data_IF_426162502115
#
_entry.id   IF_426162502115
#
_cell.length_a   1.000
_cell.length_b   1.000
_cell.length_c   1.000
_cell.angle_alpha   90.00
_cell.angle_beta   90.00
_cell.angle_gamma   90.00
#
_symmetry.space_group_name_H-M   'P 1'
#
loop_
_entity.id
_entity.type
_entity.pdbx_description
1 polymer ?
#
# COMPACT_ATOMS: atom_id res chain seq x y z
N UNK A 1 -6.22 14.78 11.01
CA UNK A 1 -6.32 14.11 9.15
C UNK A 1 -5.73 15.23 8.82
N UNK A 2 -5.03 15.01 7.95
CA UNK A 2 -4.22 15.90 7.02
C UNK A 2 -4.25 15.33 5.29
N UNK A 3 -4.59 16.19 4.17
CA UNK A 3 -4.88 15.66 3.11
C UNK A 3 -4.13 16.32 1.98
N UNK A 4 -3.28 15.78 1.40
CA UNK A 4 -2.49 16.88 0.99
C UNK A 4 -2.32 15.97 -0.71
N UNK A 5 -3.06 15.43 -1.17
CA UNK A 5 -3.45 14.98 -2.26
C UNK A 5 -3.54 15.71 -3.47
N UNK A 6 -3.62 15.21 -4.30
CA UNK A 6 -4.00 16.33 -6.04
C UNK A 6 -3.14 17.66 -5.76
N UNK A 7 -1.46 17.63 -4.87
CA UNK A 7 -0.76 18.76 -4.63
C UNK A 7 0.52 19.02 -5.62
N UNK A 8 0.90 17.42 -5.98
CA UNK A 8 2.32 17.42 -7.10
C UNK A 8 3.34 17.10 -5.85
N UNK A 9 3.34 16.86 -4.55
CA UNK A 9 3.80 17.02 -3.24
C UNK A 9 4.62 15.69 -3.42
N UNK A 10 5.65 15.60 -4.36
CA UNK A 10 6.63 14.38 -4.37
C UNK A 10 6.98 13.48 -2.91
N UNK A 11 7.28 14.64 -1.52
CA UNK A 11 7.28 13.55 -0.64
C UNK A 11 6.92 14.29 1.03
N UNK A 12 6.62 13.89 1.61
CA UNK A 12 6.41 14.80 2.98
C UNK A 12 7.73 13.84 3.48
N UNK A 13 8.38 14.95 4.14
CA UNK A 13 9.87 14.54 5.19
C UNK A 13 9.21 15.08 6.17
N UNK A 14 9.46 13.78 7.27
CA UNK A 14 9.04 13.93 8.61
C UNK A 14 10.64 13.23 9.02
N UNK A 15 11.29 14.69 9.51
CA UNK A 15 12.59 14.21 10.26
C UNK A 15 12.99 13.39 11.53
N UNK A 16 13.59 12.40 11.75
CA UNK A 16 14.10 11.62 12.83
C UNK A 16 13.49 13.02 13.93
N UNK A 17 12.81 12.08 14.84
CA UNK A 17 12.97 12.93 16.30
C UNK A 17 11.68 13.89 16.18
N UNK A 18 11.28 14.05 15.16
CA UNK A 18 9.61 14.70 14.76
C UNK A 18 8.50 14.57 16.14
N UNK A 19 8.42 15.61 16.97
CA UNK A 19 7.69 15.49 17.84
C UNK A 19 6.12 15.96 17.35
N UNK A 20 6.04 16.51 16.17
CA UNK A 20 5.23 17.41 15.67
C UNK A 20 3.94 15.93 14.80
N UNK A 21 2.83 16.45 14.72
CA UNK A 21 1.99 15.14 14.19
C UNK A 21 1.70 13.89 15.00
N UNK A 22 1.86 13.89 16.62
CA UNK A 22 1.60 12.92 17.18
C UNK A 22 0.32 12.21 17.13
N UNK A 23 -0.67 13.03 16.49
CA UNK A 23 -2.01 12.85 16.59
C UNK A 23 -3.01 12.63 15.75
N UNK A 24 -2.13 12.72 14.40
CA UNK A 24 -2.36 12.42 13.11
C UNK A 24 -2.54 10.96 12.72
N UNK A 25 -4.13 10.54 12.56
CA UNK A 25 -4.59 9.49 12.61
C UNK A 25 -4.63 9.52 11.13
N UNK A 26 -4.58 9.95 10.08
CA UNK A 26 -5.11 10.24 8.77
C UNK A 26 -4.44 10.84 7.91
N UNK A 27 -3.52 10.36 7.01
CA UNK A 27 -2.87 11.21 5.85
C UNK A 27 -3.16 10.98 4.57
N UNK A 28 -3.49 12.12 3.96
CA UNK A 28 -3.79 12.11 2.17
C UNK A 28 -2.58 12.65 1.57
N UNK A 29 -2.01 11.89 1.02
CA UNK A 29 -0.39 12.19 -0.27
C UNK A 29 -1.02 11.95 -1.41
N UNK A 30 -0.65 12.16 -2.78
CA UNK A 30 -0.78 11.60 -3.93
C UNK A 30 0.17 13.09 -4.73
N UNK A 31 0.23 12.51 -5.86
CA UNK A 31 0.54 12.94 -7.18
C UNK A 31 -0.33 13.14 -7.81
N UNK A 32 -0.42 14.04 -9.04
CA UNK A 32 -1.81 14.06 -9.81
C UNK A 32 -1.29 13.08 -11.64
N UNK A 33 -2.20 13.29 -12.23
CA UNK A 33 -1.82 12.35 -13.53
C UNK A 33 -0.92 12.14 -14.36
N UNK A 34 -0.02 13.71 -13.95
CA UNK A 34 0.98 14.31 -14.68
C UNK A 34 2.17 14.21 -13.98
N UNK A 35 2.26 14.12 -12.46
CA UNK A 35 3.38 14.06 -11.53
C UNK A 35 3.21 13.04 -10.64
N UNK A 36 3.51 11.90 -11.17
CA UNK A 36 3.41 10.62 -10.42
C UNK A 36 4.67 10.61 -9.01
N UNK A 37 4.52 10.10 -7.89
CA UNK A 37 4.98 10.58 -6.84
C UNK A 37 5.96 9.30 -6.53
N UNK A 38 6.92 9.17 -5.80
CA UNK A 38 8.44 7.95 -4.97
C UNK A 38 7.11 7.45 -4.05
N UNK A 39 6.81 6.40 -4.03
CA UNK A 39 5.48 5.86 -2.97
C UNK A 39 6.91 5.26 -2.15
N UNK A 40 8.02 4.84 -2.49
CA UNK A 40 8.65 4.02 -1.50
C UNK A 40 9.47 5.51 -0.35
N UNK A 41 9.72 6.79 -0.53
CA UNK A 41 10.15 7.67 -0.28
C UNK A 41 9.11 8.25 0.60
N UNK A 42 7.53 8.02 0.31
CA UNK A 42 6.24 8.33 1.77
C UNK A 42 6.39 7.56 2.42
N UNK A 43 6.69 6.04 2.34
CA UNK A 43 6.90 5.50 3.05
C UNK A 43 7.67 5.42 3.99
N UNK A 44 9.41 5.59 4.02
CA UNK A 44 10.36 5.79 4.54
C UNK A 44 9.81 7.28 5.68
N UNK A 45 9.24 8.07 4.83
CA UNK A 45 9.45 9.48 5.38
C UNK A 45 8.39 9.35 6.65
N UNK A 46 7.47 8.67 6.52
CA UNK A 46 5.27 8.74 7.18
C UNK A 46 5.78 7.41 7.96
N UNK A 47 6.45 6.70 8.14
CA UNK A 47 6.55 5.45 9.18
C UNK A 47 6.89 5.64 10.34
N UNK A 48 7.65 6.60 10.94
CA UNK A 48 7.81 7.42 12.24
C UNK A 48 6.43 7.58 12.94
N UNK A 49 5.47 7.97 12.20
CA UNK A 49 4.04 8.67 12.95
C UNK A 49 3.36 7.72 13.72
N UNK A 50 3.52 8.49 14.91
CA UNK A 50 2.97 6.79 16.05
C UNK A 50 1.42 6.78 16.16
N UNK A 51 0.71 7.52 15.53
CA UNK A 51 -0.94 7.19 15.58
C UNK A 51 -1.57 7.30 14.17
N UNK A 52 -0.80 7.18 12.75
CA UNK A 52 -1.08 6.99 11.96
C UNK A 52 -1.85 5.46 11.50
N UNK A 53 -3.56 5.50 11.03
CA UNK A 53 -4.33 4.72 11.37
C UNK A 53 -4.49 4.54 9.91
N UNK A 54 -4.97 5.62 9.01
CA UNK A 54 -5.45 5.16 7.32
C UNK A 54 -4.62 5.97 6.83
N UNK A 55 -4.02 5.38 5.65
CA UNK A 55 -3.20 6.37 4.60
C UNK A 55 -3.82 6.20 3.23
N UNK A 56 -4.02 7.23 2.51
CA UNK A 56 -4.71 7.41 1.36
C UNK A 56 -3.34 7.73 0.29
N UNK A 57 -3.09 7.17 -0.37
CA UNK A 57 -2.15 7.47 -1.34
C UNK A 57 -2.60 6.99 -3.10
N UNK A 58 -2.44 7.76 -4.09
CA UNK A 58 -3.22 8.33 -5.03
C UNK A 58 -1.91 8.51 -6.27
N UNK A 59 -1.54 7.91 -7.59
CA UNK A 59 -0.83 8.49 -8.47
C UNK A 59 0.47 8.30 -7.75
N UNK A 60 0.60 7.46 -7.08
CA UNK A 60 2.07 6.65 -6.81
C UNK A 60 2.57 5.68 -7.22
N UNK A 61 3.98 5.53 -7.48
CA UNK A 61 4.80 4.61 -8.30
C UNK A 61 5.69 3.74 -6.92
N UNK A 62 5.92 2.50 -6.81
CA UNK A 62 6.41 2.04 -5.95
C UNK A 62 8.01 1.21 -6.89
N UNK A 63 7.92 1.86 -8.09
CA UNK A 63 9.05 0.77 -8.88
C UNK A 63 10.57 0.76 -8.72
N UNK A 64 11.12 1.54 -7.34
CA UNK A 64 12.56 2.04 -7.61
C UNK A 64 12.88 -0.05 -6.40
N UNK A 65 13.81 -0.53 -6.86
CA UNK A 65 13.97 -1.62 -5.91
C UNK A 65 14.71 -0.87 -4.61
N UNK A 66 14.00 -0.81 -3.67
CA UNK A 66 14.36 -0.71 -2.10
C UNK A 66 15.26 -1.60 -2.07
N UNK A 67 16.66 -1.00 -3.06
CA UNK A 67 17.94 -1.80 -1.97
C UNK A 67 18.60 -1.55 -0.70
N UNK A 68 18.27 -1.58 0.51
CA UNK A 68 19.41 -1.21 1.56
C UNK A 68 18.65 -0.13 2.44
N UNK A 69 17.16 0.28 2.38
CA UNK A 69 16.24 0.65 3.18
C UNK A 69 15.29 -0.09 4.32
N UNK A 70 15.27 0.17 5.35
CA UNK A 70 14.11 -0.82 6.22
C UNK A 70 13.23 0.58 6.05
N UNK A 71 12.01 -0.11 5.63
CA UNK A 71 10.79 0.32 5.36
C UNK A 71 10.44 0.13 7.10
N UNK A 72 9.84 1.46 7.66
CA UNK A 72 9.05 1.12 8.61
C UNK A 72 7.75 0.38 8.94
N UNK A 73 7.68 -0.24 10.66
CA UNK A 73 6.73 -0.63 10.83
C UNK A 73 5.79 -0.28 11.04
N UNK A 74 4.27 -0.10 9.99
CA UNK A 74 3.33 0.38 9.88
C UNK A 74 2.32 -0.48 11.01
N UNK A 75 3.01 -0.78 12.13
CA UNK A 75 1.45 -2.01 13.21
C UNK A 75 0.49 -0.74 13.19
N UNK A 76 0.21 0.20 13.74
CA UNK A 76 -1.09 1.07 13.78
C UNK A 76 -1.71 1.14 12.69
N UNK A 77 -1.37 0.53 10.98
CA UNK A 77 -1.76 1.25 10.27
C UNK A 77 -3.00 0.17 10.26
N UNK A 78 -4.41 0.61 9.88
CA UNK A 78 -5.33 -0.30 9.68
C UNK A 78 -6.00 -0.34 8.56
N UNK A 79 -5.72 0.89 7.55
CA UNK A 79 -6.55 0.78 6.27
C UNK A 79 -5.56 1.74 5.03
N UNK A 80 -4.97 0.96 4.05
CA UNK A 80 -4.05 1.45 3.32
C UNK A 80 -5.24 1.52 2.11
N UNK A 81 -5.17 2.76 1.48
CA UNK A 81 -5.86 2.95 0.33
C UNK A 81 -4.65 3.76 -1.01
N UNK A 82 -4.75 2.67 -2.12
CA UNK A 82 -3.70 2.99 -3.35
C UNK A 82 -4.81 3.30 -4.64
N UNK A 83 -4.11 4.17 -4.92
CA UNK A 83 -5.48 4.57 -6.27
C UNK A 83 -4.44 5.04 -7.28
N UNK A 84 -4.45 4.12 -8.76
CA UNK A 84 -4.06 4.71 -9.81
C UNK A 84 -2.59 4.74 -9.37
N UNK A 85 -2.02 3.37 -8.62
CA UNK A 85 -0.34 3.57 -8.43
C UNK A 85 0.14 2.79 -9.09
N UNK A 86 1.43 2.32 -9.54
CA UNK A 86 1.49 1.54 -9.83
C UNK A 86 2.74 0.49 -8.58
N UNK A 87 2.33 -0.65 -8.23
CA UNK A 87 2.85 -1.67 -7.02
C UNK A 87 4.12 -2.57 -7.87
N UNK A 88 5.13 -2.86 -7.26
CA UNK A 88 5.83 -4.24 -7.21
C UNK A 88 5.42 -5.14 -6.12
N UNK A 89 5.08 -6.14 -5.72
CA UNK A 89 4.97 -7.31 -4.83
C UNK A 89 5.95 -7.00 -3.86
N UNK A 90 7.16 -7.24 -4.59
CA UNK A 90 8.64 -6.78 -2.95
C UNK A 90 8.71 -5.95 -2.31
N UNK A 91 7.72 -5.00 -3.01
CA UNK A 91 7.77 -3.28 -1.85
C UNK A 91 6.41 -3.72 -0.76
N UNK A 92 5.68 -4.42 -1.54
CA UNK A 92 4.30 -4.23 -0.58
C UNK A 92 5.11 -5.54 0.90
N UNK A 93 5.86 -6.15 0.41
CA UNK A 93 6.01 -7.10 0.86
C UNK A 93 7.24 -7.19 2.33
N UNK A 94 8.17 -5.65 2.22
CA UNK A 94 9.33 -5.09 2.88
C UNK A 94 8.60 -4.65 4.13
N UNK A 95 7.13 -3.64 4.20
CA UNK A 95 6.46 -3.18 4.50
C UNK A 95 6.05 -3.65 6.22
N UNK A 96 5.91 -3.88 7.01
CA UNK A 96 5.51 -4.91 8.48
C UNK A 96 3.68 -4.05 8.23
N UNK A 97 2.76 -4.44 8.49
CA UNK A 97 1.38 -4.48 8.36
C UNK A 97 0.46 -5.52 9.31
N UNK A 98 1.07 -4.77 10.38
CA UNK A 98 0.15 -6.13 11.49
C UNK A 98 -1.22 -5.76 11.63
N UNK A 99 -1.73 -4.73 12.00
CA UNK A 99 -2.84 -4.18 11.71
C UNK A 99 -3.93 -3.56 11.16
N UNK A 100 -3.16 -3.62 9.60
CA UNK A 100 -4.18 -3.63 8.90
C UNK A 100 -5.50 -4.64 8.20
N UNK A 101 -6.63 -3.88 8.19
CA UNK A 101 -7.67 -4.69 8.11
C UNK A 101 -8.58 -4.54 6.67
N UNK A 102 -8.03 -3.21 6.28
CA UNK A 102 -8.98 -2.74 4.93
C UNK A 102 -7.68 -2.46 4.07
N UNK A 103 -7.52 -3.12 3.08
CA UNK A 103 -6.54 -2.67 1.76
C UNK A 103 -6.84 -2.44 0.11
N UNK A 104 -6.99 -0.99 0.19
CA UNK A 104 -7.41 -1.14 -1.24
C UNK A 104 -6.39 -0.63 -2.27
N UNK A 105 -6.73 -1.59 -3.33
CA UNK A 105 -5.87 -1.07 -4.37
C UNK A 105 -6.28 -1.29 -6.09
N UNK A 106 -7.12 0.00 -6.22
CA UNK A 106 -8.69 0.22 -7.00
C UNK A 106 -7.16 0.81 -8.62
N UNK A 107 -7.81 0.88 -9.45
CA UNK A 107 -7.15 1.05 -10.66
C UNK A 107 -5.50 0.73 -10.65
N UNK A 108 -5.13 -0.16 -10.15
CA UNK A 108 -3.30 -0.14 -9.70
C UNK A 108 -3.10 -0.78 -10.35
N UNK A 109 -1.77 -1.37 -10.75
CA UNK A 109 -0.62 -2.25 -11.46
C UNK A 109 0.15 -3.00 -10.68
N UNK A 110 -0.40 -4.20 -9.95
CA UNK A 110 0.81 -4.90 -9.53
C UNK A 110 1.57 -5.81 -10.64
N UNK A 111 2.57 -5.76 -10.30
CA UNK A 111 3.76 -6.00 -11.02
C UNK A 111 4.76 -6.99 -10.09
N UNK A 112 5.45 -8.23 -10.44
CA UNK A 112 6.08 -9.21 -9.69
C UNK A 112 5.43 -10.15 -9.86
N UNK A 113 6.19 -11.37 -9.81
CA UNK A 113 5.56 -12.90 -9.56
C UNK A 113 4.96 -12.65 -7.92
N UNK A 114 3.55 -13.26 -7.79
CA UNK A 114 3.04 -13.78 -6.67
C UNK A 114 3.36 -15.15 -5.82
N UNK A 115 3.67 -14.96 -5.27
CA UNK A 115 4.40 -17.02 -4.43
C UNK A 115 3.21 -16.83 -3.23
N UNK A 116 2.56 -18.31 -2.61
CA UNK A 116 1.75 -18.90 -1.57
C UNK A 116 1.99 -17.74 -0.46
N UNK A 117 3.33 -17.47 -0.28
CA UNK A 117 3.58 -17.05 1.11
C UNK A 117 3.60 -15.48 1.39
N UNK A 118 3.13 -14.36 0.39
CA UNK A 118 3.35 -13.33 -0.06
C UNK A 118 2.30 -12.58 0.73
N UNK A 119 1.33 -13.23 0.98
CA UNK A 119 0.17 -12.15 1.91
C UNK A 119 -0.04 -13.21 3.07
N UNK A 120 1.10 -13.80 3.64
CA UNK A 120 0.81 -14.28 4.95
C UNK A 120 1.05 -13.57 6.41
N UNK A 121 1.41 -12.23 5.80
CA UNK A 121 1.95 -10.84 6.75
C UNK A 121 0.34 -10.36 6.95
N UNK A 122 -0.41 -9.92 6.06
CA UNK A 122 -1.87 -9.78 5.96
C UNK A 122 -2.33 -10.37 7.10
N UNK A 123 -2.47 -11.18 8.06
CA UNK A 123 -3.03 -11.94 8.67
C UNK A 123 -4.23 -11.36 9.56
N UNK A 124 -4.16 -10.39 9.50
CA UNK A 124 -5.51 -9.44 9.89
C UNK A 124 -6.43 -8.76 9.21
N UNK A 125 -6.07 -9.01 7.66
CA UNK A 125 -6.89 -8.47 6.49
C UNK A 125 -8.48 -9.10 6.50
N UNK A 126 -9.30 -8.01 6.42
CA UNK A 126 -10.49 -8.38 6.06
C UNK A 126 -11.41 -8.03 5.08
N UNK A 127 -11.02 -6.56 4.21
CA UNK A 127 -11.21 -6.60 3.29
C UNK A 127 -10.35 -6.29 1.77
N UNK A 128 -10.55 -6.69 0.61
CA UNK A 128 -9.33 -6.71 0.23
C UNK A 128 -10.15 -5.86 -1.44
N UNK A 129 -9.81 -4.82 -1.80
CA UNK A 129 -10.29 -4.82 -3.11
C UNK A 129 -10.00 -4.00 -4.00
N UNK A 130 -9.49 -4.36 -5.06
CA UNK A 130 -8.92 -4.72 -6.31
C UNK A 130 -9.38 -3.99 -7.14
N UNK A 131 -10.61 -3.60 -7.73
CA UNK A 131 -11.77 -3.10 -8.77
C UNK A 131 -10.41 -2.09 -9.97
N UNK A 132 -10.28 -2.42 -10.95
CA UNK A 132 -9.87 -2.14 -11.65
C UNK A 132 -7.99 -2.39 -12.25
N UNK A 133 -8.00 -3.03 -10.71
CA UNK A 133 -6.32 -3.43 -10.54
C UNK A 133 -6.10 -4.04 -11.61
N UNK A 134 -4.87 -4.14 -12.38
CA UNK A 134 -4.23 -5.23 -13.29
C UNK A 134 -2.99 -5.62 -12.66
N UNK A 135 -3.63 -7.11 -12.60
CA UNK A 135 -3.14 -7.90 -11.61
C UNK A 135 -1.79 -8.82 -12.80
N UNK A 136 -0.48 -8.41 -12.78
CA UNK A 136 0.20 -9.46 -13.80
C UNK A 136 1.02 -10.20 -12.81
N UNK A 137 0.01 -11.43 -12.82
CA UNK A 137 0.42 -12.84 -11.71
C UNK A 137 0.34 -13.26 -11.88
N UNK A 138 0.53 -14.68 -12.07
CA UNK A 138 0.38 -16.00 -12.21
C UNK A 138 -1.19 -16.62 -11.60
N UNK A 139 -1.24 -17.59 -12.59
CA UNK A 139 -2.87 -18.23 -12.03
C UNK A 139 -3.13 -18.23 -10.73
N UNK A 140 -1.99 -18.57 -9.91
CA UNK A 140 -1.98 -18.94 -8.47
C UNK A 140 -2.76 -17.89 -7.51
N UNK A 141 -3.38 -16.40 -7.88
CA UNK A 141 -3.35 -15.49 -7.41
C UNK A 141 -4.89 -15.41 -6.19
N UNK A 142 -5.66 -16.19 -6.69
CA UNK A 142 -6.90 -16.81 -5.46
C UNK A 142 -6.82 -17.87 -4.77
N UNK A 143 -5.68 -18.84 -5.30
CA UNK A 143 -5.17 -19.71 -4.11
C UNK A 143 -4.39 -19.07 -3.33
N UNK A 144 -3.51 -18.01 -3.45
CA UNK A 144 -2.79 -17.50 -2.53
C UNK A 144 -3.87 -17.00 -1.60
N UNK A 145 -4.91 -16.05 -1.48
CA UNK A 145 -5.92 -15.53 -1.44
C UNK A 145 -6.61 -16.95 0.04
N UNK A 146 -7.04 -17.92 -0.45
CA UNK A 146 -7.62 -19.21 -0.13
C UNK A 146 -6.51 -19.68 1.02
N UNK A 147 -5.36 -19.67 0.88
CA UNK A 147 -4.17 -20.49 1.57
C UNK A 147 -3.50 -19.21 2.79
N UNK A 148 -3.82 -18.02 2.34
CA UNK A 148 -2.80 -17.07 3.17
C UNK A 148 -3.70 -15.52 3.91
N UNK A 149 -5.02 -15.65 3.60
CA UNK A 149 -5.43 -14.71 3.87
C UNK A 149 -6.97 -15.11 5.21
N UNK A 150 -6.53 -15.49 5.94
CA UNK A 150 -7.64 -16.32 7.04
C UNK A 150 -8.39 -15.48 7.40
N UNK A 151 -8.73 -14.01 7.79
CA UNK A 151 -9.30 -12.91 8.21
C UNK A 151 -10.26 -12.66 7.15
N UNK A 152 -9.85 -12.63 6.05
CA UNK A 152 -10.51 -12.05 4.46
C UNK A 152 -12.48 -12.32 4.53
N UNK A 153 -13.08 -11.09 4.84
CA UNK A 153 -14.37 -11.16 4.90
C UNK A 153 -14.82 -10.65 3.28
N UNK A 154 -14.48 -10.01 2.46
CA UNK A 154 -14.52 -9.16 1.63
C UNK A 154 -13.60 -9.28 0.17
N UNK A 155 -13.82 -9.49 -1.06
CA UNK A 155 -12.75 -9.34 -1.85
C UNK A 155 -13.55 -9.00 -2.81
N UNK A 156 -12.97 -7.87 -3.62
CA UNK A 156 -13.66 -7.10 -4.92
C UNK A 156 -12.01 -7.18 -5.81
N UNK A 157 -12.68 -7.81 -6.82
CA UNK A 157 -12.09 -7.79 -8.42
C UNK A 157 -12.58 -7.04 -9.31
N UNK A 158 -13.70 -6.32 -9.29
CA UNK A 158 -14.33 -5.74 -9.71
C UNK A 158 -13.71 -5.17 -11.30
N UNK A 159 -13.97 -5.38 -12.77
CA UNK A 159 -13.24 -4.88 -13.86
C UNK A 159 -11.44 -4.82 -13.84
N UNK A 160 -11.40 -5.99 -12.62
CA UNK A 160 -9.56 -6.43 -12.87
C UNK A 160 -9.76 -6.88 -14.18
N UNK A 161 -8.04 -6.95 -14.29
CA UNK A 161 -7.77 -7.39 -15.97
C UNK A 161 -6.53 -8.94 -15.21
N UNK A 162 -6.84 -9.57 -15.55
CA UNK A 162 -5.77 -11.07 -15.43
C UNK A 162 -5.10 -10.90 -17.20
N UNK A 163 -3.82 -10.60 -17.42
CA UNK A 163 -3.23 -10.85 -18.56
C UNK A 163 -3.03 -12.44 -18.16
N UNK A 164 -3.87 -13.41 -18.64
CA UNK A 164 -4.00 -14.82 -19.18
C UNK A 164 -2.46 -15.12 -19.94
#
# INVERSE_FOLDING_TARGET
>A
MLDMSDNAIDNLVVPKDYRGLRKLNTLGLGGTETAIIDGSKVLQSIGSLPSLKTLYLSCTNFTGTVVNQELHNFTNLEELILYKSDLHVSQLLQASFTSLKNLSMQYCVLKGALHGQDFRKFKNLEHLHMGGAQVDVNTSFLQIVGESMPSLKFLSLINSSKNI
#
